data_IF_442158715681
#
_entry.id   IF_442158715681
#
_cell.length_a   1.000
_cell.length_b   1.000
_cell.length_c   1.000
_cell.angle_alpha   90.00
_cell.angle_beta   90.00
_cell.angle_gamma   90.00
#
_symmetry.space_group_name_H-M   'P 1'
#
loop_
_entity.id
_entity.type
_entity.pdbx_description
1 polymer ?
#
# COMPACT_ATOMS: atom_id res chain seq x y z
N UNK A 1 -10.64 -3.53 -20.19
CA UNK A 1 -9.95 -3.81 -18.90
C UNK A 1 -9.15 -2.21 -18.87
N UNK A 2 -9.95 -1.24 -18.70
CA UNK A 2 -9.20 0.14 -18.11
C UNK A 2 -8.74 -0.18 -16.89
N UNK A 3 -7.43 -0.06 -17.18
CA UNK A 3 -6.44 0.41 -15.92
C UNK A 3 -6.84 2.44 -16.10
N UNK A 4 -7.35 2.45 -15.43
CA UNK A 4 -7.28 4.13 -14.94
C UNK A 4 -6.14 4.40 -14.58
N UNK A 5 -5.43 4.51 -15.69
CA UNK A 5 -3.89 5.26 -15.64
C UNK A 5 -3.96 6.43 -15.04
N UNK A 6 -4.46 7.04 -13.75
CA UNK A 6 -4.32 8.76 -13.77
C UNK A 6 -2.93 9.19 -14.20
N UNK A 7 -3.29 9.46 -15.19
CA UNK A 7 -2.12 10.51 -16.19
C UNK A 7 -1.62 11.22 -14.95
N UNK A 8 -0.47 11.18 -14.60
CA UNK A 8 0.11 12.47 -13.85
C UNK A 8 -0.62 13.54 -14.20
N UNK A 9 -1.38 14.71 -13.82
CA UNK A 9 -1.32 15.77 -14.31
C UNK A 9 -0.44 16.36 -14.97
N UNK A 10 -0.35 16.61 -15.88
CA UNK A 10 0.71 17.77 -17.00
C UNK A 10 1.49 19.11 -15.81
N UNK A 11 2.40 18.45 -15.62
CA UNK A 11 3.34 20.02 -14.88
C UNK A 11 2.25 21.09 -14.58
N UNK A 12 1.46 21.64 -15.99
CA UNK A 12 1.22 22.44 -16.33
C UNK A 12 -0.01 22.56 -16.34
N UNK A 13 -0.68 21.48 -15.96
CA UNK A 13 -2.70 21.19 -14.50
C UNK A 13 -2.52 21.45 -13.52
N UNK A 14 -1.31 21.29 -12.77
CA UNK A 14 -1.03 21.69 -11.26
C UNK A 14 -1.20 23.18 -11.04
N UNK A 15 -1.16 24.14 -11.86
CA UNK A 15 -1.36 25.17 -11.63
C UNK A 15 -2.76 25.93 -11.03
N UNK A 16 -3.86 25.67 -11.29
CA UNK A 16 -5.36 25.86 -11.01
C UNK A 16 -5.84 24.86 -9.48
N UNK A 17 -5.54 23.45 -9.25
CA UNK A 17 -5.64 23.03 -7.80
C UNK A 17 -5.11 23.76 -6.63
N UNK A 18 -5.55 25.03 -6.38
CA UNK A 18 -4.77 25.99 -5.14
C UNK A 18 -3.46 25.45 -5.06
N UNK A 19 -2.78 26.74 -5.18
CA UNK A 19 -1.38 27.21 -4.08
C UNK A 19 -1.70 26.62 -2.69
N UNK A 20 -2.80 26.24 -2.16
CA UNK A 20 -2.95 26.20 -0.83
C UNK A 20 -2.73 25.09 0.22
N UNK A 21 -2.22 23.87 -0.67
CA UNK A 21 -1.39 22.53 -0.27
C UNK A 21 -0.38 22.31 0.08
N UNK A 22 0.42 23.57 0.85
CA UNK A 22 1.68 22.98 1.72
C UNK A 22 1.59 22.85 3.04
N UNK A 23 2.33 22.17 3.70
CA UNK A 23 2.07 21.34 4.35
C UNK A 23 1.22 21.52 5.83
N UNK A 24 1.23 20.49 6.87
CA UNK A 24 0.78 20.47 8.28
C UNK A 24 -0.55 20.72 7.96
N UNK A 25 -1.23 19.38 8.69
CA UNK A 25 -2.35 19.86 9.48
C UNK A 25 -2.45 20.31 10.79
N UNK A 26 -1.60 21.26 10.70
CA UNK A 26 -1.89 22.39 11.88
C UNK A 26 -2.99 22.66 12.25
N UNK A 27 -4.25 22.21 11.75
CA UNK A 27 -5.28 22.01 12.09
C UNK A 27 -5.61 21.35 12.94
N UNK A 28 -5.63 21.46 14.28
CA UNK A 28 -6.23 20.49 15.28
C UNK A 28 -7.87 19.61 14.64
N UNK A 29 -7.12 18.35 14.91
CA UNK A 29 -8.41 17.44 14.27
C UNK A 29 -9.11 17.17 15.56
N UNK A 30 -9.91 17.53 16.21
CA UNK A 30 -10.73 17.29 16.90
C UNK A 30 -10.46 15.78 17.91
N UNK A 31 -10.39 15.40 18.71
CA UNK A 31 -10.08 14.48 19.32
C UNK A 31 -8.78 13.36 19.00
N UNK A 32 -7.98 14.04 18.25
CA UNK A 32 -6.84 13.54 18.16
C UNK A 32 -5.76 13.98 18.96
N UNK A 33 -4.66 13.54 19.39
CA UNK A 33 -3.61 13.49 19.84
C UNK A 33 -2.25 13.87 18.47
N UNK A 34 -1.43 15.11 19.77
CA UNK A 34 -0.50 15.61 18.68
C UNK A 34 0.66 14.80 18.12
N UNK A 35 0.64 13.68 19.00
CA UNK A 35 1.22 12.75 18.21
C UNK A 35 0.92 12.05 16.99
N UNK A 36 -0.78 12.02 16.99
CA UNK A 36 -1.56 11.22 16.18
C UNK A 36 -2.10 12.27 14.96
N UNK A 37 -1.55 13.45 14.86
CA UNK A 37 -1.65 14.67 13.74
C UNK A 37 0.01 14.66 13.41
N UNK A 38 1.18 14.73 14.27
CA UNK A 38 2.55 14.25 13.59
C UNK A 38 2.15 12.98 12.46
N UNK A 39 1.86 11.92 12.88
CA UNK A 39 1.93 10.95 11.86
C UNK A 39 1.16 10.90 10.69
N UNK A 40 -0.03 11.30 11.00
CA UNK A 40 -1.05 11.62 9.71
C UNK A 40 -0.54 12.61 8.74
N UNK A 41 0.29 13.64 9.22
CA UNK A 41 1.12 14.54 8.27
C UNK A 41 1.80 13.93 7.39
N UNK A 42 2.52 13.01 8.16
CA UNK A 42 4.34 11.96 7.02
C UNK A 42 3.12 11.28 6.37
N UNK A 43 2.15 10.46 6.87
CA UNK A 43 1.28 9.63 5.89
C UNK A 43 0.44 10.45 4.32
N UNK A 44 -0.22 11.85 5.16
CA UNK A 44 -1.30 11.92 3.85
C UNK A 44 -0.11 13.06 2.95
N UNK A 45 1.27 12.86 3.03
CA UNK A 45 2.13 13.85 2.05
C UNK A 45 1.08 13.34 0.64
N UNK A 46 0.98 14.72 -0.20
CA UNK A 46 0.67 14.84 -1.62
C UNK A 46 1.86 14.35 -2.29
N UNK A 47 2.84 14.64 -2.29
CA UNK A 47 4.05 13.87 -2.87
C UNK A 47 4.33 12.72 -2.24
N UNK A 48 4.45 11.73 -3.59
CA UNK A 48 4.71 10.32 -2.36
C UNK A 48 6.04 9.84 -2.64
N UNK A 49 7.02 10.99 -2.69
CA UNK A 49 8.21 10.80 -2.52
C UNK A 49 8.78 11.32 -1.08
N UNK A 50 7.52 12.28 -0.71
CA UNK A 50 7.88 12.90 0.76
C UNK A 50 6.79 12.11 1.74
N UNK A 51 6.18 11.06 1.26
CA UNK A 51 5.41 10.06 2.05
C UNK A 51 6.17 9.05 2.94
N UNK A 52 6.13 9.25 4.45
CA UNK A 52 6.96 8.50 5.42
C UNK A 52 6.44 7.10 4.46
N UNK A 53 7.47 5.57 4.41
CA UNK A 53 6.80 4.68 4.37
C UNK A 53 6.62 4.35 5.38
N UNK A 54 5.54 2.29 4.85
CA UNK A 54 5.22 1.59 6.45
C UNK A 54 6.10 1.84 7.66
N UNK A 55 8.00 1.19 7.68
CA UNK A 55 8.58 1.04 8.04
C UNK A 55 8.71 1.70 8.92
N UNK A 56 8.82 3.47 8.33
CA UNK A 56 9.36 4.50 9.10
C UNK A 56 7.74 4.87 9.86
N UNK A 57 7.02 4.72 9.63
CA UNK A 57 5.69 5.03 10.13
C UNK A 57 5.40 4.40 11.39
N UNK A 58 5.55 3.03 11.37
CA UNK A 58 5.59 1.92 12.56
C UNK A 58 6.77 2.15 13.31
N UNK A 59 7.74 3.09 13.39
CA UNK A 59 8.57 3.67 14.10
C UNK A 59 8.37 4.56 14.82
N UNK A 60 7.10 5.43 14.46
CA UNK A 60 6.43 6.71 14.92
C UNK A 60 5.87 6.78 16.32
N UNK A 61 6.46 7.20 17.55
CA UNK A 61 5.80 8.00 18.85
C UNK A 61 4.50 7.38 19.26
N UNK A 62 3.38 7.48 18.25
CA UNK A 62 1.98 7.01 18.29
C UNK A 62 1.75 5.54 18.12
N UNK A 63 2.30 5.26 17.59
CA UNK A 63 2.28 3.46 17.66
C UNK A 63 3.52 2.78 18.81
N UNK A 64 4.27 3.34 18.76
CA UNK A 64 5.24 2.63 20.46
C UNK A 64 4.28 1.72 21.05
N UNK A 65 3.12 1.73 21.22
CA UNK A 65 2.17 1.16 22.33
C UNK A 65 2.17 -0.53 21.74
N UNK A 66 2.22 -0.09 20.16
CA UNK A 66 1.76 -1.50 19.42
C UNK A 66 2.76 -2.16 18.63
N UNK A 67 4.11 -1.25 18.47
CA UNK A 67 5.00 -1.72 17.44
C UNK A 67 5.83 -2.95 18.19
N UNK A 68 6.48 -4.23 17.26
CA UNK A 68 7.21 -4.85 17.25
C UNK A 68 8.45 -5.20 16.73
N UNK A 69 9.52 -5.37 17.25
CA UNK A 69 10.33 -5.62 16.66
C UNK A 69 10.40 -7.05 15.76
N UNK A 70 9.57 -7.68 15.98
CA UNK A 70 9.59 -8.46 15.39
C UNK A 70 8.32 -8.78 13.85
N UNK A 71 8.04 -7.76 13.54
CA UNK A 71 7.45 -7.40 13.02
C UNK A 71 7.46 -8.15 11.34
N UNK A 72 6.79 -9.12 10.27
CA UNK A 72 7.53 -9.98 9.66
C UNK A 72 7.57 -9.07 8.11
N UNK A 73 8.57 -9.58 7.52
CA UNK A 73 9.06 -8.96 6.34
C UNK A 73 8.14 -10.32 5.19
N UNK A 74 7.35 -9.93 4.18
CA UNK A 74 7.17 -10.86 3.45
C UNK A 74 8.06 -10.60 2.08
N UNK A 75 8.14 -12.17 1.67
CA UNK A 75 9.11 -12.29 0.19
C UNK A 75 7.87 -11.44 -1.21
N UNK A 76 8.79 -11.00 -1.61
CA UNK A 76 8.37 -10.40 -3.05
C UNK A 76 7.25 -11.12 -3.72
N UNK A 77 6.19 -11.13 -4.22
CA UNK A 77 5.36 -12.02 -4.96
C UNK A 77 5.54 -11.72 -6.21
N UNK A 78 5.52 -12.87 -6.68
CA UNK A 78 6.26 -12.94 -8.29
C UNK A 78 5.00 -12.59 -8.92
N UNK A 79 4.82 -11.86 -9.76
CA UNK A 79 4.15 -11.26 -10.16
C UNK A 79 3.90 -11.23 -11.74
N UNK A 80 4.83 -12.55 -12.03
CA UNK A 80 4.16 -13.41 -13.49
C UNK A 80 2.77 -13.93 -13.84
N UNK A 81 2.27 -13.94 -12.93
CA UNK A 81 1.09 -14.50 -13.49
C UNK A 81 -0.12 -12.83 -13.94
N UNK A 82 0.66 -11.99 -13.24
CA UNK A 82 -0.05 -10.13 -13.72
C UNK A 82 -0.05 -10.60 -15.73
N UNK A 83 0.90 -10.24 -16.15
CA UNK A 83 1.52 -10.43 -17.53
C UNK A 83 0.94 -11.60 -18.38
N UNK A 84 0.37 -12.46 -18.04
CA UNK A 84 -0.17 -13.69 -19.01
C UNK A 84 -1.28 -13.33 -19.25
N UNK A 85 -1.14 -13.54 -20.93
CA UNK A 85 -2.30 -13.37 -21.48
C UNK A 85 -3.08 -14.61 -21.75
N UNK A 86 -3.96 -14.96 -21.14
CA UNK A 86 -4.63 -16.54 -21.06
C UNK A 86 -5.95 -15.81 -20.94
N UNK A 87 -6.77 -17.18 -22.17
CA UNK A 87 -8.05 -17.40 -22.06
C UNK A 87 -8.92 -18.03 -20.97
N UNK A 88 -9.88 -17.76 -20.71
CA UNK A 88 -11.28 -18.04 -19.29
C UNK A 88 -10.48 -20.04 -19.09
N UNK A 89 -10.35 -20.55 -20.00
CA UNK A 89 -10.17 -22.32 -19.88
C UNK A 89 -8.96 -22.27 -19.35
N UNK A 90 -8.12 -21.76 -19.87
CA UNK A 90 -6.45 -21.90 -19.25
C UNK A 90 -6.16 -21.31 -18.11
N UNK A 91 -7.32 -20.13 -16.99
CA UNK A 91 -7.04 -19.65 -16.13
C UNK A 91 -7.85 -20.72 -15.28
N UNK A 92 -8.90 -21.10 -15.75
CA UNK A 92 -9.66 -22.67 -15.05
C UNK A 92 -8.61 -23.52 -14.73
N UNK A 93 -7.98 -24.39 -15.48
CA UNK A 93 -6.55 -25.19 -15.07
C UNK A 93 -5.52 -24.84 -14.63
N UNK A 94 -5.09 -23.47 -14.22
CA UNK A 94 -3.71 -22.84 -13.83
C UNK A 94 -4.27 -22.91 -12.23
N UNK A 95 -5.14 -22.72 -12.27
CA UNK A 95 -5.92 -22.41 -11.09
C UNK A 95 -6.39 -23.45 -9.84
N UNK A 96 -7.08 -24.17 -10.72
CA UNK A 96 -6.58 -25.78 -10.36
C UNK A 96 -5.72 -26.97 -9.63
N UNK A 97 -4.80 -26.28 -10.50
CA UNK A 97 -3.52 -27.34 -10.61
C UNK A 97 -2.56 -26.87 -9.35
N UNK A 98 -3.10 -25.18 -8.90
CA UNK A 98 -2.43 -24.54 -7.76
C UNK A 98 -3.19 -24.90 -6.39
N UNK A 99 -4.96 -25.25 -6.58
CA UNK A 99 -5.72 -25.85 -5.84
C UNK A 99 -5.21 -27.47 -5.04
N UNK A 100 -4.65 -28.34 -6.44
CA UNK A 100 -4.40 -29.30 -6.09
C UNK A 100 -2.92 -29.16 -5.56
N UNK A 101 -1.80 -28.52 -5.94
CA UNK A 101 -0.48 -28.49 -5.32
C UNK A 101 -1.02 -27.94 -3.84
N UNK A 102 -1.40 -26.42 -3.58
CA UNK A 102 -1.87 -26.37 -1.90
C UNK A 102 -2.81 -27.77 -1.19
N UNK A 103 -3.53 -28.25 -1.45
CA UNK A 103 -4.09 -29.20 -0.98
C UNK A 103 -2.97 -30.63 -0.82
N UNK A 104 -2.38 -31.08 -1.44
CA UNK A 104 -1.30 -32.07 -1.35
C UNK A 104 -0.10 -31.37 -0.70
N UNK A 105 0.50 -30.87 -0.93
CA UNK A 105 1.29 -29.96 0.07
C UNK A 105 0.89 -29.90 1.74
N UNK A 106 -0.53 -29.84 1.89
CA UNK A 106 -1.07 -29.61 3.33
C UNK A 106 -1.15 -30.95 3.89
N UNK A 107 -1.38 -31.76 2.73
CA UNK A 107 -2.74 -32.97 3.82
C UNK A 107 -0.89 -34.14 3.83
N UNK A 108 0.11 -34.17 3.73
CA UNK A 108 1.70 -34.11 3.90
C UNK A 108 2.27 -33.87 5.08
N UNK A 109 1.69 -33.16 5.63
CA UNK A 109 1.99 -32.23 7.19
C UNK A 109 1.37 -32.68 8.12
N UNK A 110 -0.26 -33.60 8.10
CA UNK A 110 -0.85 -34.37 8.62
C UNK A 110 -0.36 -35.87 10.17
#
# INVERSE_FOLDING_TARGET
MAQRLRRPPTEREIPVICFCYGPETSKPIFGVSSEGIDLLDRLLSFDPRQRSTAEEALTHPFLDHYHSPEEPIAERINNMYLDIECGVQQWKRKLFEKKTFFYSSFSLVG
#
